data_IF_767664230601
#
_entry.id   IF_767664230601
#
_cell.length_a   1.000
_cell.length_b   1.000
_cell.length_c   1.000
_cell.angle_alpha   90.00
_cell.angle_beta   90.00
_cell.angle_gamma   90.00
#
_symmetry.space_group_name_H-M   'P 1'
#
loop_
_entity.id
_entity.type
_entity.pdbx_description
1 polymer ?
#
# COMPACT_ATOMS: atom_id res chain seq x y z
N UNK A 1 -22.58 -31.79 25.17
CA UNK A 1 -23.03 -31.78 24.14
C UNK A 1 -22.82 -32.74 23.26
N UNK A 2 -23.69 -32.47 22.16
CA UNK A 2 -23.27 -33.68 20.66
C UNK A 2 -22.74 -32.72 19.63
N UNK A 3 -21.15 -33.10 19.03
CA UNK A 3 -20.89 -32.81 17.94
C UNK A 3 -21.93 -32.56 17.14
N UNK A 4 -21.75 -31.68 16.18
CA UNK A 4 -22.47 -30.81 14.79
C UNK A 4 -22.31 -31.98 13.87
N UNK A 5 -23.25 -32.24 13.48
CA UNK A 5 -22.99 -33.54 12.02
C UNK A 5 -23.03 -32.88 11.07
N UNK A 6 -21.67 -33.12 10.21
CA UNK A 6 -21.02 -32.16 9.24
C UNK A 6 -21.16 -33.71 7.84
N UNK A 7 -21.24 -32.86 6.57
CA UNK A 7 -21.68 -33.27 5.84
C UNK A 7 -20.30 -34.01 5.15
N UNK A 8 -20.03 -35.10 4.84
CA UNK A 8 -19.02 -35.33 4.09
C UNK A 8 -18.53 -35.31 2.70
N UNK A 9 -18.77 -33.68 2.20
CA UNK A 9 -18.81 -32.73 1.02
C UNK A 9 -17.88 -31.68 1.73
N UNK A 10 -17.27 -31.64 1.51
CA UNK A 10 -16.49 -29.91 1.92
C UNK A 10 -16.31 -29.00 0.68
N UNK A 11 -17.13 -28.18 0.81
CA UNK A 11 -16.99 -26.85 0.42
C UNK A 11 -16.06 -26.16 1.18
N UNK A 12 -14.76 -25.81 0.42
CA UNK A 12 -13.72 -25.18 1.14
C UNK A 12 -14.01 -23.71 1.35
N UNK A 13 -14.69 -23.42 0.04
CA UNK A 13 -14.84 -21.56 -0.56
C UNK A 13 -15.73 -20.91 0.52
N UNK A 14 -17.08 -21.95 0.76
CA UNK A 14 -17.98 -21.43 1.53
C UNK A 14 -17.27 -21.64 2.91
N UNK A 15 -16.17 -22.27 3.64
CA UNK A 15 -15.71 -22.62 4.99
C UNK A 15 -14.42 -21.36 4.97
N UNK A 16 -14.04 -21.49 4.09
CA UNK A 16 -12.63 -19.91 3.92
C UNK A 16 -13.89 -18.53 4.39
N UNK A 17 -14.94 -17.93 3.44
CA UNK A 17 -15.81 -17.17 3.51
C UNK A 17 -16.01 -17.03 5.10
N UNK A 18 -16.48 -18.42 5.96
CA UNK A 18 -17.35 -18.57 7.21
C UNK A 18 -16.01 -18.00 8.33
N UNK A 19 -15.17 -18.31 7.89
CA UNK A 19 -13.74 -18.43 8.86
C UNK A 19 -13.73 -16.64 8.76
N UNK A 20 -13.35 -16.44 7.96
CA UNK A 20 -13.00 -14.76 7.21
C UNK A 20 -14.10 -14.03 8.23
N UNK A 21 -15.53 -14.19 7.75
CA UNK A 21 -16.64 -13.27 8.78
C UNK A 21 -16.43 -13.65 10.16
N UNK A 22 -16.40 -15.19 10.72
CA UNK A 22 -16.04 -15.27 12.04
C UNK A 22 -14.91 -14.11 12.60
N UNK A 23 -13.76 -14.15 11.88
CA UNK A 23 -12.88 -13.99 12.33
C UNK A 23 -13.10 -12.01 12.61
N UNK A 24 -13.68 -11.51 11.40
CA UNK A 24 -13.99 -10.43 11.51
C UNK A 24 -15.04 -9.65 12.39
N UNK A 25 -16.37 -10.61 12.49
CA UNK A 25 -17.28 -10.01 13.30
C UNK A 25 -16.59 -10.30 14.92
N UNK A 26 -16.22 -11.12 15.28
CA UNK A 26 -15.15 -11.22 16.74
C UNK A 26 -13.93 -10.53 16.55
N UNK A 27 -13.06 -9.68 15.95
CA UNK A 27 -12.56 -8.89 16.03
C UNK A 27 -11.08 -9.60 16.49
N UNK A 28 -10.81 -10.81 15.72
CA UNK A 28 -10.00 -11.90 16.22
C UNK A 28 -8.74 -11.11 15.89
N UNK A 29 -8.27 -10.99 15.02
CA UNK A 29 -6.93 -9.92 14.65
C UNK A 29 -6.37 -8.85 16.15
N UNK A 30 -7.49 -8.09 16.09
CA UNK A 30 -7.32 -6.91 16.90
C UNK A 30 -7.08 -7.65 18.40
N UNK A 31 -7.63 -9.07 19.13
CA UNK A 31 -7.53 -9.64 19.90
C UNK A 31 -6.25 -10.05 20.33
N UNK A 32 -6.11 -10.89 19.17
CA UNK A 32 -4.77 -11.18 18.79
C UNK A 32 -3.47 -10.31 19.04
N UNK A 33 -3.30 -9.15 18.81
CA UNK A 33 -2.49 -7.76 18.87
C UNK A 33 -2.61 -7.09 20.01
N UNK A 34 -3.69 -7.05 21.07
CA UNK A 34 -3.98 -6.82 22.25
C UNK A 34 -3.43 -7.78 23.17
N UNK A 35 -3.15 -9.29 23.01
CA UNK A 35 -2.72 -10.08 23.39
C UNK A 35 -1.28 -10.35 23.77
N UNK A 36 -0.58 -9.83 22.83
CA UNK A 36 0.75 -9.60 22.80
C UNK A 36 1.54 -8.35 22.65
N UNK A 37 0.80 -7.46 23.41
CA UNK A 37 1.05 -6.06 23.68
C UNK A 37 1.76 -6.05 24.76
N UNK A 38 3.21 -5.23 24.60
CA UNK A 38 4.10 -5.49 25.39
C UNK A 38 4.89 -6.92 25.84
N UNK A 39 4.89 -7.71 24.66
CA UNK A 39 5.47 -8.85 24.84
C UNK A 39 6.77 -8.59 23.56
N UNK A 40 8.14 -9.37 24.08
CA UNK A 40 9.20 -9.07 23.38
C UNK A 40 8.77 -9.15 21.72
N UNK A 41 9.25 -8.09 21.04
CA UNK A 41 9.21 -7.75 19.46
C UNK A 41 9.97 -8.32 18.28
N UNK A 42 9.21 -8.97 17.89
CA UNK A 42 9.78 -9.54 16.31
C UNK A 42 9.47 -8.33 15.47
N UNK A 43 11.18 -8.01 14.69
CA UNK A 43 10.63 -6.88 13.78
C UNK A 43 10.45 -7.61 12.49
N UNK A 44 9.29 -7.51 11.33
CA UNK A 44 9.48 -7.21 9.89
C UNK A 44 9.14 -5.90 9.01
N UNK A 45 9.74 -6.02 8.12
CA UNK A 45 9.23 -5.15 7.16
C UNK A 45 8.55 -5.83 5.66
N UNK A 46 7.79 -5.13 6.00
CA UNK A 46 6.51 -5.75 4.27
C UNK A 46 7.30 -5.02 3.43
N UNK A 47 8.12 -5.74 2.09
CA UNK A 47 8.31 -4.69 0.77
C UNK A 47 6.72 -4.79 -0.18
N UNK A 48 7.12 -3.45 -0.05
CA UNK A 48 5.57 -2.98 -0.41
C UNK A 48 5.32 -3.55 -2.22
N UNK A 49 3.94 -3.62 -1.93
CA UNK A 49 3.63 -4.21 -3.28
C UNK A 49 3.47 -2.98 -4.40
N UNK A 50 3.63 -2.68 -5.35
CA UNK A 50 3.08 -1.55 -6.39
C UNK A 50 2.07 -1.58 -6.36
N UNK A 51 1.31 -0.37 -6.31
CA UNK A 51 -0.10 0.17 -6.21
C UNK A 51 -0.69 0.31 -7.67
N UNK A 52 -0.12 -0.34 -8.52
CA UNK A 52 -0.37 0.06 -9.56
C UNK A 52 -1.63 -0.96 -10.72
N UNK A 53 -1.73 -2.52 -10.22
CA UNK A 53 -2.17 -3.67 -10.94
C UNK A 53 -3.21 -4.14 -9.59
N UNK A 54 -4.20 -5.28 -10.11
CA UNK A 54 -4.97 -6.31 -9.56
C UNK A 54 -3.19 -7.15 -8.92
N UNK A 55 -3.29 -7.94 -7.72
CA UNK A 55 -2.44 -9.07 -7.38
C UNK A 55 -2.81 -9.86 -8.63
N UNK A 56 -1.35 -10.27 -9.33
CA UNK A 56 -1.44 -11.88 -9.62
C UNK A 56 -0.82 -12.63 -8.83
N UNK A 57 -0.87 -14.34 -9.24
CA UNK A 57 -0.74 -15.52 -8.31
C UNK A 57 0.69 -15.55 -7.46
N UNK A 58 1.60 -15.19 -7.91
CA UNK A 58 3.14 -14.51 -7.43
C UNK A 58 2.86 -13.62 -6.41
N UNK A 59 2.57 -12.59 -6.15
CA UNK A 59 2.14 -11.77 -4.91
C UNK A 59 1.36 -12.67 -3.60
N UNK A 60 0.12 -13.68 -3.91
CA UNK A 60 -0.13 -14.70 -3.15
C UNK A 60 1.23 -15.27 -2.35
N UNK A 61 1.70 -16.16 -3.36
CA UNK A 61 3.00 -16.68 -2.98
C UNK A 61 3.86 -15.92 -2.12
N UNK A 62 4.12 -14.94 -2.29
CA UNK A 62 5.21 -13.95 -1.63
C UNK A 62 3.68 -13.68 0.06
N UNK A 63 2.59 -13.20 0.02
CA UNK A 63 2.16 -12.67 1.16
C UNK A 63 1.68 -14.26 1.95
N UNK A 64 1.41 -15.39 1.55
CA UNK A 64 1.00 -16.70 2.30
C UNK A 64 2.61 -17.22 2.89
N UNK A 65 3.90 -17.09 2.26
CA UNK A 65 5.20 -16.98 3.16
C UNK A 65 5.50 -15.76 4.66
N UNK A 66 5.10 -14.73 3.91
CA UNK A 66 4.78 -13.33 5.10
C UNK A 66 3.89 -13.51 6.29
N UNK A 67 2.61 -14.22 5.92
CA UNK A 67 1.52 -14.55 7.04
C UNK A 67 2.21 -15.73 8.14
N UNK A 68 2.58 -16.57 7.08
CA UNK A 68 2.82 -17.63 8.03
C UNK A 68 3.87 -17.61 8.79
N UNK A 69 5.07 -16.70 8.76
CA UNK A 69 5.92 -16.28 9.58
C UNK A 69 5.69 -15.24 10.96
N UNK A 70 4.69 -14.67 10.12
CA UNK A 70 3.90 -13.75 10.99
C UNK A 70 3.46 -14.49 12.15
N UNK A 71 2.29 -15.58 12.08
CA UNK A 71 1.84 -16.00 12.59
C UNK A 71 2.23 -16.95 13.93
N UNK A 72 3.47 -17.63 12.69
CA UNK A 72 4.50 -18.41 13.95
C UNK A 72 4.95 -17.91 15.12
N UNK A 73 5.43 -16.60 14.78
CA UNK A 73 6.13 -15.24 15.66
C UNK A 73 5.43 -15.02 16.53
N UNK A 74 3.84 -14.52 16.51
CA UNK A 74 2.51 -14.57 17.06
C UNK A 74 2.06 -15.59 18.02
N UNK A 75 2.23 -16.94 17.65
CA UNK A 75 2.03 -18.09 18.60
C UNK A 75 3.32 -18.28 18.83
N UNK A 76 4.74 -18.22 18.86
CA UNK A 76 5.48 -17.81 19.75
C UNK A 76 5.36 -16.92 20.85
N UNK A 77 4.68 -15.90 21.07
CA UNK A 77 4.66 -14.88 22.04
C UNK A 77 4.94 -13.67 21.71
N UNK A 78 5.09 -13.49 20.13
CA UNK A 78 6.07 -12.51 20.10
C UNK A 78 5.02 -10.99 19.76
N UNK A 79 5.55 -9.89 20.37
CA UNK A 79 4.42 -8.73 19.43
C UNK A 79 5.07 -8.45 18.17
N UNK A 80 4.36 -7.95 16.88
CA UNK A 80 4.60 -7.91 15.82
C UNK A 80 3.92 -6.33 15.20
N UNK A 81 4.60 -5.79 14.17
CA UNK A 81 4.10 -4.55 13.83
C UNK A 81 2.49 -4.68 12.80
N UNK A 82 2.47 -5.58 12.00
CA UNK A 82 1.52 -6.45 11.24
C UNK A 82 1.32 -4.82 10.49
N UNK A 83 2.31 -4.26 9.67
CA UNK A 83 2.46 -3.01 8.85
C UNK A 83 2.38 -3.64 7.83
N UNK A 84 1.71 -3.30 6.21
CA UNK A 84 1.75 -3.24 5.16
C UNK A 84 2.65 -1.93 4.38
N UNK A 85 2.65 -2.29 3.17
CA UNK A 85 3.09 -0.89 2.38
C UNK A 85 2.86 -1.39 0.98
N UNK A 86 2.28 -0.01 0.48
CA UNK A 86 2.49 0.23 -0.89
C UNK A 86 3.45 1.01 -0.93
N UNK A 87 4.05 0.73 -2.44
CA UNK A 87 5.12 1.49 -3.46
C UNK A 87 3.52 1.99 -4.48
N UNK A 88 3.92 3.55 -4.32
CA UNK A 88 2.78 4.36 -4.91
C UNK A 88 3.70 5.33 -6.24
N UNK A 89 5.04 5.42 -6.35
CA UNK A 89 5.46 6.33 -6.96
C UNK A 89 6.54 5.15 -8.13
N UNK A 90 7.15 6.34 -9.28
CA UNK A 90 7.62 5.64 -10.29
C UNK A 90 7.02 4.99 -11.67
N UNK A 91 7.74 4.37 -12.38
CA UNK A 91 7.72 3.92 -13.89
C UNK A 91 6.19 3.64 -13.85
N UNK A 92 5.99 2.29 -13.19
CA UNK A 92 5.53 1.02 -13.46
C UNK A 92 3.93 2.08 -12.84
N UNK A 93 3.89 3.34 -12.15
CA UNK A 93 2.12 3.78 -11.98
C UNK A 93 2.02 5.02 -13.22
N UNK A 94 3.20 5.46 -13.60
CA UNK A 94 3.09 6.70 -14.70
C UNK A 94 2.68 5.95 -16.11
N UNK A 95 3.35 4.54 -16.27
CA UNK A 95 2.90 4.12 -16.97
C UNK A 95 1.44 3.66 -18.05
N UNK A 96 1.48 2.96 -16.92
CA UNK A 96 0.06 2.51 -16.89
C UNK A 96 -1.21 3.80 -17.08
N UNK A 97 -0.93 4.94 -16.45
CA UNK A 97 -1.72 6.30 -16.31
C UNK A 97 -1.58 6.41 -17.84
N UNK A 98 -0.50 6.42 -18.48
CA UNK A 98 -0.12 6.94 -20.04
C UNK A 98 -0.79 6.05 -20.59
N UNK A 99 -1.19 5.30 -20.15
CA UNK A 99 -2.35 3.86 -21.16
C UNK A 99 -3.20 3.83 -21.10
N UNK A 100 -3.96 4.32 -19.87
CA UNK A 100 -5.53 4.21 -19.77
C UNK A 100 -5.88 6.12 -20.68
N UNK A 101 -4.72 6.80 -20.17
CA UNK A 101 -5.20 8.40 -21.42
C UNK A 101 -4.85 7.77 -22.73
N UNK A 102 -4.11 7.10 -23.27
CA UNK A 102 -3.77 7.12 -24.76
C UNK A 102 -2.58 7.46 -25.09
N UNK A 103 -1.81 8.21 -24.15
CA UNK A 103 -0.28 9.03 -23.88
C UNK A 103 1.06 7.88 -25.00
N UNK A 104 1.57 8.74 -25.99
CA UNK A 104 2.33 8.19 -26.15
C UNK A 104 3.65 8.81 -26.48
N UNK A 105 3.85 9.93 -25.55
CA UNK A 105 5.00 10.32 -25.53
C UNK A 105 5.21 11.56 -24.11
N UNK A 106 6.07 11.80 -23.52
CA UNK A 106 6.20 12.90 -22.51
C UNK A 106 5.72 14.60 -22.57
N UNK A 107 5.37 14.61 -24.00
CA UNK A 107 4.79 16.06 -24.20
C UNK A 107 3.59 15.91 -24.68
N UNK A 108 2.41 15.08 -24.45
CA UNK A 108 1.39 14.58 -23.80
C UNK A 108 0.97 14.98 -22.54
N UNK A 109 1.99 14.54 -21.65
CA UNK A 109 1.70 14.87 -20.35
C UNK A 109 1.98 16.23 -20.25
N UNK A 110 2.98 16.69 -20.81
CA UNK A 110 2.92 18.56 -20.75
C UNK A 110 2.12 18.84 -20.74
N UNK A 111 1.40 18.94 -22.11
CA UNK A 111 0.27 19.17 -22.76
C UNK A 111 -0.71 18.82 -21.59
N UNK A 112 -1.60 17.84 -21.51
CA UNK A 112 -2.25 17.53 -19.95
C UNK A 112 -2.85 18.35 -18.61
N UNK A 113 -0.84 18.72 -18.67
CA UNK A 113 -0.75 19.06 -17.33
C UNK A 113 0.13 18.11 -16.49
N UNK A 114 1.47 18.81 -16.01
CA UNK A 114 2.12 17.72 -14.94
C UNK A 114 0.93 17.76 -13.50
N UNK A 115 0.64 18.63 -12.75
CA UNK A 115 -0.40 18.44 -11.80
C UNK A 115 -1.64 17.63 -11.90
N UNK A 116 -2.08 17.30 -13.16
CA UNK A 116 -3.10 16.51 -13.60
C UNK A 116 -2.83 15.22 -13.27
N UNK A 117 -1.80 14.60 -14.15
CA UNK A 117 -1.34 14.04 -14.43
C UNK A 117 -0.70 13.15 -13.17
N UNK A 118 -0.03 14.00 -12.54
CA UNK A 118 0.52 13.46 -10.90
C UNK A 118 -0.80 12.93 -9.98
N UNK A 119 -1.76 13.50 -10.18
CA UNK A 119 -3.43 13.49 -9.54
C UNK A 119 -3.78 12.19 -10.04
N UNK A 120 -3.94 12.13 -10.92
CA UNK A 120 -4.27 10.62 -12.02
C UNK A 120 -3.96 9.81 -11.53
N UNK A 121 -2.28 9.67 -11.25
CA UNK A 121 -1.23 8.82 -10.86
C UNK A 121 -1.38 8.26 -8.97
N UNK A 122 -2.16 9.60 -8.24
CA UNK A 122 -2.51 9.38 -6.71
C UNK A 122 -3.78 8.71 -7.19
N UNK A 123 -4.65 9.12 -7.71
CA UNK A 123 -5.58 8.35 -8.34
C UNK A 123 -6.08 6.77 -8.20
N UNK A 124 -4.96 6.48 -9.32
CA UNK A 124 -4.90 4.91 -9.52
C UNK A 124 -4.05 4.45 -8.42
N UNK A 125 -3.61 4.93 -7.75
CA UNK A 125 -2.61 4.49 -6.32
C UNK A 125 -3.96 3.97 -5.37
N UNK A 126 -4.80 4.88 -5.32
CA UNK A 126 -6.36 4.65 -4.20
C UNK A 126 -6.67 3.45 -4.70
N UNK A 127 -7.06 3.50 -5.68
CA UNK A 127 -7.87 2.25 -6.49
C UNK A 127 -7.34 0.87 -6.17
N UNK A 128 -5.99 0.72 -6.53
CA UNK A 128 -5.04 -0.53 -6.76
C UNK A 128 -5.00 -0.73 -5.54
N UNK A 129 -4.95 0.08 -4.50
CA UNK A 129 -4.29 -0.24 -2.86
C UNK A 129 -5.68 -0.93 -2.11
N UNK A 130 -6.91 -0.18 -2.76
CA UNK A 130 -7.87 -0.87 -2.37
C UNK A 130 -8.26 -2.05 -2.89
N UNK A 131 -7.75 -2.31 -4.19
CA UNK A 131 -8.06 -3.85 -4.74
C UNK A 131 -7.16 -4.89 -3.99
N UNK A 132 -6.04 -4.51 -4.08
CA UNK A 132 -4.96 -5.21 -3.18
C UNK A 132 -5.11 -5.48 -1.65
N UNK A 133 -5.31 -4.36 -0.95
CA UNK A 133 -6.37 -5.17 0.34
C UNK A 133 -7.14 -5.74 0.38
N UNK A 134 -8.22 -5.72 -0.47
CA UNK A 134 -9.36 -6.73 -0.79
C UNK A 134 -8.70 -7.98 -0.72
N UNK A 135 -7.77 -8.32 -1.77
CA UNK A 135 -7.56 -9.80 -2.28
C UNK A 135 -7.01 -9.87 -0.94
N UNK A 136 -6.02 -9.35 -0.38
CA UNK A 136 -4.99 -9.64 0.61
C UNK A 136 -6.13 -10.25 1.73
N UNK A 137 -7.16 -9.58 1.86
CA UNK A 137 -8.35 -9.86 3.07
C UNK A 137 -8.32 -11.05 2.54
N UNK A 138 -9.44 -11.44 1.56
CA UNK A 138 -9.48 -13.10 1.20
C UNK A 138 -8.46 -13.98 1.45
N UNK A 139 -7.11 -13.71 1.03
CA UNK A 139 -5.79 -14.64 1.23
C UNK A 139 -5.92 -15.08 2.56
N UNK A 140 -6.68 -14.24 3.49
CA UNK A 140 -6.51 -14.39 5.09
C UNK A 140 -5.00 -13.84 5.81
N UNK A 141 -4.47 -12.69 5.03
CA UNK A 141 -3.17 -12.01 5.50
C UNK A 141 -3.63 -10.67 6.63
N UNK A 142 -2.88 -11.27 7.51
CA UNK A 142 -3.70 -10.72 8.68
C UNK A 142 -2.44 -9.50 8.92
N UNK A 143 -2.91 -8.03 8.86
CA UNK A 143 -2.12 -6.96 8.55
C UNK A 143 -2.66 -5.67 9.15
N UNK A 144 -2.62 -4.57 9.68
CA UNK A 144 -3.42 -3.50 9.71
C UNK A 144 -3.54 -3.02 8.19
N UNK A 145 -4.88 -3.26 7.88
CA UNK A 145 -5.48 -2.39 6.54
C UNK A 145 -5.90 -0.85 6.82
N UNK A 146 -5.88 -0.16 6.00
CA UNK A 146 -6.39 0.28 5.39
C UNK A 146 -7.55 0.16 5.51
N UNK A 147 -9.18 0.91 5.54
CA UNK A 147 -10.39 0.51 4.87
C UNK A 147 -10.47 0.67 3.31
N UNK A 148 -10.19 -0.30 2.16
CA UNK A 148 -10.57 -0.22 0.89
C UNK A 148 -11.63 0.96 0.67
N UNK A 149 -13.00 1.07 1.12
CA UNK A 149 -13.85 1.75 0.49
C UNK A 149 -13.37 2.94 0.64
N UNK A 150 -12.97 3.55 1.84
CA UNK A 150 -12.26 4.95 2.10
C UNK A 150 -11.18 5.34 0.88
N UNK A 151 -10.39 4.12 0.57
CA UNK A 151 -9.06 4.34 -0.20
C UNK A 151 -9.75 4.90 -1.86
N UNK A 152 -10.95 4.02 -1.78
CA UNK A 152 -11.94 4.18 -3.28
C UNK A 152 -12.40 5.86 -3.19
N UNK A 153 -13.03 5.72 -1.91
CA UNK A 153 -13.84 7.21 -1.63
C UNK A 153 -12.70 8.75 -1.77
N UNK A 154 -11.49 8.38 -1.32
CA UNK A 154 -9.94 9.37 -1.64
C UNK A 154 -9.82 9.21 -3.16
N UNK A 155 -10.41 8.55 -3.81
CA UNK A 155 -9.82 8.50 -5.03
C UNK A 155 -10.17 9.45 -6.12
N UNK A 156 -11.69 9.01 -5.71
CA UNK A 156 -13.16 9.73 -6.11
C UNK A 156 -13.28 11.41 -6.03
N UNK A 157 -12.66 11.20 -4.34
CA UNK A 157 -12.39 13.34 -4.13
C UNK A 157 -10.86 14.18 -4.74
N UNK A 158 -10.92 12.66 -4.71
CA UNK A 158 -9.06 12.93 -5.42
C UNK A 158 -8.92 13.50 -6.74
N UNK A 159 -9.65 12.94 -7.52
CA UNK A 159 -10.16 13.47 -9.30
C UNK A 159 -11.15 14.16 -9.34
N UNK A 160 -11.91 14.72 -8.62
CA UNK A 160 -13.39 15.37 -8.47
C UNK A 160 -12.63 17.02 -7.95
N UNK A 161 -11.89 16.96 -6.97
CA UNK A 161 -12.20 18.56 -6.03
C UNK A 161 -10.89 18.05 -5.36
N UNK A 162 -9.74 17.68 -5.55
CA UNK A 162 -8.36 17.60 -4.79
C UNK A 162 -8.53 18.45 -3.60
N UNK A 163 -8.45 19.92 -3.93
CA UNK A 163 -8.69 21.47 -2.86
C UNK A 163 -9.67 21.42 -1.73
N UNK A 164 -10.62 20.49 -2.13
CA UNK A 164 -12.04 20.61 -1.17
C UNK A 164 -11.60 19.93 0.31
N UNK A 165 -11.84 20.65 1.22
CA UNK A 165 -11.96 20.22 2.77
C UNK A 165 -13.02 18.91 3.31
N UNK A 166 -11.97 17.99 3.86
CA UNK A 166 -12.60 16.75 4.11
C UNK A 166 -12.33 16.69 5.03
N UNK A 167 -13.29 15.68 6.02
CA UNK A 167 -13.34 15.07 7.07
C UNK A 167 -12.79 13.83 7.19
N UNK A 168 -11.45 12.80 7.19
CA UNK A 168 -11.69 11.98 7.28
C UNK A 168 -11.81 11.32 8.86
N UNK A 169 -12.16 10.28 8.90
CA UNK A 169 -12.52 9.43 10.64
C UNK A 169 -11.14 8.50 10.49
N UNK A 170 -10.55 8.78 11.28
CA UNK A 170 -8.90 8.03 11.46
C UNK A 170 -9.32 7.19 12.65
N UNK A 171 -8.81 5.98 12.61
CA UNK A 171 -8.48 5.49 13.64
C UNK A 171 -7.63 5.93 15.19
N UNK A 172 -7.48 6.84 14.86
CA UNK A 172 -6.70 8.06 16.12
C UNK A 172 -7.89 9.06 16.63
N UNK A 173 -8.47 9.29 15.66
CA UNK A 173 -9.71 10.19 15.52
C UNK A 173 -9.90 10.74 14.20
N UNK A 174 -10.85 12.21 14.20
CA UNK A 174 -10.72 13.04 12.86
C UNK A 174 -9.98 13.47 12.52
N UNK A 175 -9.73 13.70 11.47
CA UNK A 175 -8.39 15.03 10.50
C UNK A 175 -8.93 15.36 9.31
N UNK A 176 -9.14 17.06 9.56
CA UNK A 176 -9.92 17.51 8.95
C UNK A 176 -8.66 18.09 7.82
N UNK A 177 -8.84 18.17 6.49
CA UNK A 177 -7.97 19.39 5.69
C UNK A 177 -8.57 19.21 4.03
N UNK A 178 -7.64 19.72 3.30
CA UNK A 178 -8.04 19.25 2.07
C UNK A 178 -7.81 17.95 1.71
N UNK A 179 -8.28 16.92 0.63
CA UNK A 179 -8.26 15.70 -0.05
C UNK A 179 -6.80 15.40 -0.52
N UNK A 180 -6.37 16.67 -1.22
CA UNK A 180 -4.48 16.17 -1.16
C UNK A 180 -3.53 15.95 0.23
N UNK A 181 -4.24 16.90 0.86
CA UNK A 181 -3.54 16.63 2.19
C UNK A 181 -3.46 15.47 3.05
N UNK A 182 -4.60 14.90 2.91
CA UNK A 182 -5.20 13.79 3.50
C UNK A 182 -4.50 12.33 2.96
N UNK A 183 -4.43 12.45 1.52
CA UNK A 183 -3.74 11.35 1.18
C UNK A 183 -2.60 11.57 1.06
N UNK A 184 -1.54 12.94 1.21
CA UNK A 184 -0.36 13.13 1.52
C UNK A 184 -0.03 12.85 3.13
N UNK A 185 -1.00 12.41 3.93
CA UNK A 185 -0.74 12.24 5.13
C UNK A 185 -1.13 10.52 5.17
N UNK A 186 -1.52 10.01 4.22
CA UNK A 186 -1.75 7.96 4.38
C UNK A 186 -0.04 7.75 4.62
N UNK A 187 -0.62 6.36 5.27
CA UNK A 187 0.61 6.29 6.05
C UNK A 187 1.55 6.75 7.38
N UNK A 188 0.83 7.90 7.59
CA UNK A 188 0.66 7.94 9.05
C UNK A 188 -0.18 6.67 10.02
N UNK A 189 -0.14 7.04 11.42
CA UNK A 189 -1.11 5.95 12.47
C UNK A 189 -2.51 6.58 11.98
N UNK A 190 -3.08 7.95 12.62
CA UNK A 190 -4.30 8.96 12.76
C UNK A 190 -5.05 8.30 11.41
N UNK A 191 -4.16 7.56 9.68
CA UNK A 191 -5.14 7.63 8.33
C UNK A 191 -5.27 5.89 8.28
N UNK A 192 -4.68 5.45 9.38
CA UNK A 192 -4.60 4.25 8.90
C UNK A 192 -3.44 3.10 9.11
N UNK A 193 -3.21 1.44 8.60
CA UNK A 193 -2.22 1.02 9.21
C UNK A 193 -1.35 0.72 7.50
N UNK A 194 -1.58 1.04 6.71
CA UNK A 194 -0.30 0.40 5.95
C UNK A 194 0.49 1.47 5.37
N UNK A 195 1.67 1.59 5.54
CA UNK A 195 2.32 3.03 4.78
C UNK A 195 2.67 3.03 3.31
N UNK A 196 3.04 4.31 2.88
CA UNK A 196 2.62 4.76 1.27
C UNK A 196 3.98 5.72 0.59
N UNK A 197 4.30 4.98 0.05
CA UNK A 197 5.37 5.86 -0.10
C UNK A 197 5.56 7.03 -0.93
N UNK A 198 4.51 7.53 -1.40
CA UNK A 198 4.28 9.26 -1.93
C UNK A 198 3.67 10.14 -1.00
N UNK A 199 3.65 9.32 0.68
CA UNK A 199 3.11 10.14 1.69
C UNK A 199 4.49 11.48 1.90
N UNK A 200 4.15 12.33 2.83
CA UNK A 200 4.69 13.70 3.11
C UNK A 200 5.88 13.12 4.08
N UNK A 201 5.40 12.40 4.87
CA UNK A 201 6.39 11.85 6.13
C UNK A 201 7.50 10.95 5.15
N UNK A 202 7.15 9.66 4.28
CA UNK A 202 8.12 9.41 3.45
C UNK A 202 9.01 10.08 2.62
N UNK A 203 8.52 10.68 1.98
CA UNK A 203 8.95 11.67 1.29
C UNK A 203 10.36 12.75 1.91
N UNK A 204 9.66 13.31 3.55
CA UNK A 204 11.00 13.77 4.34
C UNK A 204 11.81 12.87 4.59
N UNK A 205 11.54 11.94 4.80
CA UNK A 205 12.78 10.96 5.39
C UNK A 205 13.28 10.69 3.58
N UNK A 206 13.13 10.22 2.87
CA UNK A 206 13.81 10.13 1.65
C UNK A 206 14.77 11.65 1.32
N UNK A 207 13.97 12.82 1.56
CA UNK A 207 14.91 14.25 1.75
C UNK A 207 15.98 14.42 2.62
N UNK A 208 15.62 13.74 3.92
CA UNK A 208 16.84 13.84 4.92
C UNK A 208 18.09 12.89 4.68
N UNK A 209 17.75 11.31 4.47
CA UNK A 209 18.83 10.53 3.42
C UNK A 209 19.63 11.44 2.53
N UNK A 210 18.99 11.73 1.53
CA UNK A 210 19.77 12.39 0.17
C UNK A 210 20.73 14.17 0.99
N UNK A 211 19.59 14.45 1.82
CA UNK A 211 21.01 15.69 2.05
C UNK A 211 22.25 14.70 3.05
N UNK A 212 21.84 14.06 3.54
CA UNK A 212 23.13 13.38 4.58
C UNK A 212 23.92 12.60 3.52
N UNK A 213 23.65 11.92 2.14
CA UNK A 213 24.60 11.26 1.11
C UNK A 213 25.05 12.54 0.49
N UNK A 214 24.89 13.45 0.51
CA UNK A 214 25.05 15.12 -0.32
C UNK A 214 26.16 15.84 1.02
N UNK A 215 25.67 15.77 1.82
CA UNK A 215 27.03 16.42 3.22
C UNK A 215 28.09 15.48 3.23
N UNK A 216 28.09 13.89 3.29
CA UNK A 216 29.18 13.17 3.28
C UNK A 216 29.45 13.41 1.60
N UNK A 217 29.62 13.94 0.32
CA UNK A 217 29.81 13.88 -0.99
C UNK A 217 29.48 12.25 -1.45
N UNK A 218 28.42 11.68 -0.87
CA UNK A 218 28.39 10.73 -1.87
C UNK A 218 27.57 10.82 -2.80
N UNK A 219 26.67 11.56 -3.10
CA UNK A 219 25.56 11.94 -3.87
C UNK A 219 26.45 13.38 -4.69
N UNK A 220 26.37 13.20 -5.99
CA UNK A 220 27.22 14.10 -6.53
C UNK A 220 26.20 13.85 -8.37
N UNK A 221 26.36 14.81 -8.99
CA UNK A 221 26.37 15.68 -10.13
C UNK A 221 27.71 14.50 -11.55
N UNK A 222 27.12 14.10 -12.64
CA UNK A 222 28.38 13.57 -13.03
C UNK A 222 27.61 13.66 -14.67
N UNK A 223 28.38 13.37 -15.80
CA UNK A 223 28.26 13.19 -17.10
C UNK A 223 28.56 12.08 -17.08
N UNK A 224 27.76 10.61 -17.75
CA UNK A 224 28.30 9.29 -18.33
C UNK A 224 26.86 8.60 -18.94
N UNK A 225 27.92 7.48 -19.37
CA UNK A 225 27.05 6.24 -20.78
C UNK A 225 26.55 5.80 -19.67
N UNK A 226 24.89 6.15 -19.40
CA UNK A 226 23.68 5.66 -19.00
C UNK A 226 23.10 4.53 -19.83
N UNK A 227 22.15 3.34 -19.63
CA UNK A 227 21.56 2.68 -20.44
C UNK A 227 20.04 3.88 -19.85
N UNK A 228 19.41 4.05 -21.48
CA UNK A 228 18.55 4.87 -21.38
C UNK A 228 17.12 4.31 -22.16
N UNK A 229 15.83 4.77 -21.92
CA UNK A 229 14.81 4.34 -22.09
C UNK A 229 13.95 5.58 -23.03
N UNK A 230 14.57 4.88 -24.54
CA UNK A 230 13.60 6.48 -25.59
C UNK A 230 12.26 6.61 -25.49
N UNK A 231 11.52 5.66 -25.07
CA UNK A 231 9.81 5.88 -24.72
C UNK A 231 9.50 6.41 -23.16
N UNK A 232 9.98 6.51 -22.57
CA UNK A 232 10.31 6.92 -20.93
C UNK A 232 10.85 8.05 -21.00
N UNK A 233 12.21 8.42 -21.87
CA UNK A 233 12.88 9.19 -22.04
C UNK A 233 13.69 9.47 -20.49
N UNK A 234 13.86 8.54 -19.71
CA UNK A 234 14.71 8.43 -18.73
C UNK A 234 15.62 7.67 -18.44
N UNK A 235 16.83 8.02 -17.57
CA UNK A 235 17.95 6.89 -17.29
C UNK A 235 17.51 5.84 -16.85
N UNK A 236 18.28 5.12 -17.19
CA UNK A 236 17.61 3.70 -16.05
C UNK A 236 18.62 3.17 -15.33
N UNK A 237 18.47 2.45 -13.93
CA UNK A 237 19.85 1.82 -13.39
C UNK A 237 20.51 0.55 -13.34
N UNK A 238 21.58 -0.32 -13.81
CA UNK A 238 21.32 -1.42 -13.93
C UNK A 238 20.98 -2.71 -13.56
N UNK A 239 20.19 -2.19 -12.42
CA UNK A 239 19.51 -3.59 -11.56
C UNK A 239 17.90 -3.74 -12.20
N UNK A 240 17.93 -2.65 -13.19
CA UNK A 240 16.28 -2.91 -13.91
C UNK A 240 16.31 -2.99 -15.05
N UNK A 241 17.50 -3.63 -15.97
CA UNK A 241 17.82 -4.12 -17.32
C UNK A 241 18.00 -5.43 -17.13
#
# INVERSE_FOLDING_TARGET
MAFEQISNKADFIEQEHATLDFWRENSIFEKMRDLHRGQPKWSFIDGPITANNPMGVHHGWGRTFKDLYSRFWTMRGRELRYQNGFDCQGLWVEVEVEKELGFKSKKDIEEYGLDKFVLKCKERVLRYAAVQTRQSKRLGYSMEWNDPDRLEALADQLAESPFATITYQGPAGEVTDTVENVVGRLGLPELGGSYFTFSNENNYMIWTFLKRCWEKGWLYRGADVMPWCPRCATGISQHEI
#
